data_IF_703898731687
#
_entry.id   IF_703898731687
#
_cell.length_a   1.000
_cell.length_b   1.000
_cell.length_c   1.000
_cell.angle_alpha   90.00
_cell.angle_beta   90.00
_cell.angle_gamma   90.00
#
_symmetry.space_group_name_H-M   'P 1'
#
loop_
_entity.id
_entity.type
_entity.pdbx_description
1 polymer ?
#
# COMPACT_ATOMS: atom_id res chain seq x y z
N UNK A 1 -7.73 -54.26 9.97
CA UNK A 1 -7.40 -53.48 10.11
C UNK A 1 -6.44 -52.77 9.33
N UNK A 2 -6.98 -52.17 8.47
CA UNK A 2 -6.20 -51.41 7.52
C UNK A 2 -5.68 -50.07 7.92
N UNK A 3 -4.89 -49.26 8.34
CA UNK A 3 -4.88 -48.14 8.66
C UNK A 3 -4.74 -47.64 7.05
N UNK A 4 -6.46 -46.37 7.48
CA UNK A 4 -6.12 -45.57 6.48
C UNK A 4 -5.06 -44.53 6.99
N UNK A 5 -4.09 -44.37 5.44
CA UNK A 5 -3.28 -43.58 5.40
C UNK A 5 -4.03 -42.34 5.19
N UNK A 6 -4.05 -41.21 5.96
CA UNK A 6 -3.92 -39.77 5.98
C UNK A 6 -4.00 -39.43 4.47
N UNK A 7 -5.02 -39.02 3.49
CA UNK A 7 -3.96 -38.15 2.21
C UNK A 7 -2.91 -37.45 2.54
N UNK A 8 -1.75 -37.57 1.69
CA UNK A 8 -0.50 -36.72 1.74
C UNK A 8 -1.55 -35.28 1.73
N UNK A 9 -1.23 -34.25 2.89
CA UNK A 9 -1.35 -33.02 2.72
C UNK A 9 -0.65 -32.73 1.28
N UNK A 10 -1.39 -31.98 0.63
CA UNK A 10 -0.53 -31.28 -0.44
C UNK A 10 -0.65 -30.21 0.09
N UNK A 11 0.79 -29.09 0.20
CA UNK A 11 0.92 -27.49 -0.01
C UNK A 11 0.09 -26.81 -0.87
N UNK A 12 -1.35 -25.83 -0.67
CA UNK A 12 -1.76 -24.99 -1.40
C UNK A 12 -0.82 -24.21 -2.52
N UNK A 13 0.38 -23.83 -1.87
CA UNK A 13 1.61 -22.93 -2.52
C UNK A 13 2.81 -23.70 -2.53
N UNK A 14 3.17 -23.50 -3.70
CA UNK A 14 4.93 -23.45 -3.67
C UNK A 14 5.94 -22.53 -3.57
N UNK A 15 7.05 -22.54 -2.72
CA UNK A 15 8.00 -21.64 -2.94
C UNK A 15 8.14 -20.54 -3.93
N UNK A 16 8.05 -19.07 -3.49
CA UNK A 16 7.85 -18.14 -4.31
C UNK A 16 6.49 -17.70 -5.40
N UNK A 17 5.42 -18.53 -4.85
CA UNK A 17 4.04 -18.37 -5.32
C UNK A 17 3.91 -17.31 -4.66
N UNK A 18 3.20 -16.11 -5.18
CA UNK A 18 2.22 -14.75 -4.62
C UNK A 18 1.56 -15.38 -4.06
N UNK A 19 1.19 -14.48 -2.44
CA UNK A 19 -0.05 -15.01 -2.04
C UNK A 19 -0.63 -13.62 -2.73
N UNK A 20 -2.10 -14.83 -2.68
CA UNK A 20 -2.87 -13.78 -3.51
C UNK A 20 -3.72 -13.13 -2.40
N UNK A 21 -3.82 -11.82 -3.03
CA UNK A 21 -4.28 -10.34 -2.04
C UNK A 21 -5.95 -10.47 -1.73
N UNK A 22 -6.57 -10.53 -0.81
CA UNK A 22 -7.96 -10.02 -0.07
C UNK A 22 -8.40 -8.85 0.50
N UNK A 23 -9.03 -9.15 1.01
CA UNK A 23 -9.76 -7.64 1.91
C UNK A 23 -10.72 -8.53 2.25
N UNK A 24 -10.21 -8.49 4.63
CA UNK A 24 -11.64 -9.34 5.34
C UNK A 24 -11.61 -7.98 6.57
N UNK A 25 -13.49 -8.35 7.08
CA UNK A 25 -13.07 -7.74 8.48
C UNK A 25 -11.68 -8.15 9.23
N UNK A 26 -11.84 -7.41 10.39
CA UNK A 26 -10.45 -7.45 11.23
C UNK A 26 -11.13 -6.54 12.26
N UNK A 27 -10.76 -6.85 14.17
CA UNK A 27 -11.35 -6.33 14.77
C UNK A 27 -11.02 -5.00 14.60
N UNK A 28 -11.84 -3.94 14.63
CA UNK A 28 -12.16 -2.51 14.61
C UNK A 28 -12.11 -2.13 13.35
N UNK A 29 -12.04 -3.14 12.18
CA UNK A 29 -12.51 -2.29 10.55
C UNK A 29 -13.16 -3.68 9.68
N UNK A 30 -14.17 -3.15 9.49
CA UNK A 30 -14.92 -3.73 8.55
C UNK A 30 -14.16 -4.51 7.28
N UNK A 31 -13.44 -3.62 6.89
CA UNK A 31 -12.75 -4.13 5.39
C UNK A 31 -10.89 -3.68 5.53
N UNK A 32 -10.17 -4.61 6.23
CA UNK A 32 -9.14 -4.64 6.06
C UNK A 32 -8.39 -5.08 5.02
N UNK A 33 -7.34 -4.23 4.23
CA UNK A 33 -6.84 -5.29 2.99
C UNK A 33 -5.51 -6.12 3.23
N UNK A 34 -5.13 -7.09 2.79
CA UNK A 34 -4.01 -7.68 3.28
C UNK A 34 -2.91 -7.19 2.36
N UNK A 35 -3.31 -6.31 1.14
CA UNK A 35 -2.05 -6.03 0.82
C UNK A 35 -1.19 -4.30 1.29
N UNK A 36 -1.60 -4.09 2.32
CA UNK A 36 -1.52 -2.86 3.51
C UNK A 36 -0.17 -4.13 4.40
N UNK A 37 0.21 -4.74 4.47
CA UNK A 37 0.46 -5.45 5.49
C UNK A 37 2.10 -6.15 4.90
N UNK A 38 2.46 -5.86 3.43
CA UNK A 38 3.81 -5.88 3.31
C UNK A 38 5.15 -5.10 3.89
N UNK A 39 6.29 -5.39 3.55
CA UNK A 39 7.62 -4.90 3.98
C UNK A 39 7.75 -5.13 5.25
N UNK A 40 7.36 -6.43 5.51
CA UNK A 40 7.50 -7.63 6.95
C UNK A 40 7.73 -8.75 6.76
N UNK A 41 7.97 -9.71 7.44
CA UNK A 41 7.59 -11.33 7.35
C UNK A 41 6.13 -11.26 7.60
N UNK A 42 5.89 -12.15 6.57
CA UNK A 42 3.86 -12.29 7.59
C UNK A 42 3.72 -13.94 7.68
N UNK A 43 3.28 -14.20 8.62
CA UNK A 43 3.12 -15.35 9.12
C UNK A 43 1.03 -15.52 8.62
N UNK A 44 0.69 -15.91 7.76
CA UNK A 44 -0.91 -16.29 7.99
C UNK A 44 -0.89 -17.61 8.47
N UNK A 45 -2.20 -17.86 10.03
CA UNK A 45 -2.44 -18.87 10.25
C UNK A 45 -3.59 -19.04 9.99
N UNK A 46 -4.12 -20.16 9.43
CA UNK A 46 -5.47 -20.55 8.88
C UNK A 46 -5.85 -22.04 10.14
N UNK A 47 -6.47 -21.19 10.78
CA UNK A 47 -6.89 -21.93 12.17
C UNK A 47 -8.02 -22.83 12.29
N UNK A 48 -7.83 -24.14 12.52
CA UNK A 48 -9.15 -25.17 12.58
C UNK A 48 -10.05 -24.77 13.71
N UNK A 49 -11.56 -25.21 13.48
CA UNK A 49 -11.97 -24.90 14.83
C UNK A 49 -11.66 -25.49 16.03
N UNK A 50 -12.38 -24.99 17.23
CA UNK A 50 -12.20 -25.25 18.31
C UNK A 50 -11.45 -26.75 18.55
N UNK A 51 -10.02 -26.75 19.36
CA UNK A 51 -9.97 -28.40 19.83
C UNK A 51 -8.38 -28.38 19.91
N UNK A 52 -7.99 -30.01 20.56
CA UNK A 52 -6.62 -30.12 20.79
C UNK A 52 -5.32 -29.13 20.06
N UNK A 53 -5.88 -29.38 18.98
CA UNK A 53 -4.61 -29.12 17.83
C UNK A 53 -4.46 -27.17 17.89
N UNK A 54 -5.33 -27.16 17.84
CA UNK A 54 -5.35 -25.39 18.03
C UNK A 54 -4.90 -24.72 19.15
N UNK A 55 -5.30 -25.67 20.53
CA UNK A 55 -4.75 -25.16 21.89
C UNK A 55 -3.60 -25.44 21.89
N UNK A 56 -2.60 -26.15 21.41
CA UNK A 56 -1.50 -26.48 21.35
C UNK A 56 -0.80 -25.41 20.81
N UNK A 57 -1.27 -25.54 19.29
CA UNK A 57 -0.95 -24.13 18.07
C UNK A 57 -0.98 -22.69 19.45
N UNK A 58 -1.55 -22.41 19.75
CA UNK A 58 -1.98 -21.15 20.47
C UNK A 58 -0.96 -21.31 22.02
N UNK A 59 -1.00 -21.89 22.40
CA UNK A 59 -0.21 -22.18 23.34
C UNK A 59 1.42 -22.23 23.08
N UNK A 60 1.90 -22.73 22.23
CA UNK A 60 2.84 -22.22 21.58
C UNK A 60 3.10 -21.01 20.96
N UNK A 61 2.52 -20.32 19.87
CA UNK A 61 2.31 -19.15 19.80
C UNK A 61 2.26 -18.01 21.03
N UNK A 62 1.81 -18.48 22.27
CA UNK A 62 2.05 -17.09 22.93
C UNK A 62 3.58 -17.67 23.65
N UNK A 63 3.88 -18.95 23.68
CA UNK A 63 5.14 -18.88 24.19
C UNK A 63 6.32 -18.33 23.37
N UNK A 64 5.76 -18.46 21.99
CA UNK A 64 6.94 -17.64 21.20
C UNK A 64 6.24 -15.79 20.70
N UNK A 65 5.99 -15.38 21.39
CA UNK A 65 5.10 -13.89 21.24
C UNK A 65 6.31 -13.03 20.79
N UNK A 66 7.26 -12.75 21.37
CA UNK A 66 8.51 -11.80 21.20
C UNK A 66 9.00 -12.03 19.77
N UNK A 67 8.88 -13.18 19.01
CA UNK A 67 9.17 -12.74 18.00
C UNK A 67 8.54 -12.47 16.65
N UNK A 68 7.24 -11.70 17.35
CA UNK A 68 6.28 -10.80 16.32
C UNK A 68 6.28 -9.63 16.97
N UNK A 69 6.88 -8.71 16.12
CA UNK A 69 7.33 -7.17 16.97
C UNK A 69 6.54 -6.41 15.95
N UNK A 70 6.11 -6.74 14.70
CA UNK A 70 5.10 -5.30 13.68
C UNK A 70 6.78 -4.60 12.61
N UNK A 71 7.75 -5.36 12.95
CA UNK A 71 9.06 -4.67 12.68
C UNK A 71 9.78 -5.62 11.24
N UNK A 72 9.90 -6.75 12.08
CA UNK A 72 10.58 -7.90 11.53
C UNK A 72 9.00 -9.00 10.61
N UNK A 73 8.88 -9.47 11.77
CA UNK A 73 7.54 -10.32 11.83
C UNK A 73 6.45 -10.13 12.24
N UNK A 74 5.06 -10.81 11.80
CA UNK A 74 3.76 -10.29 12.39
C UNK A 74 2.88 -11.40 11.94
N UNK A 75 2.10 -11.92 12.72
CA UNK A 75 0.81 -13.14 12.80
C UNK A 75 -0.21 -12.33 12.22
N UNK A 76 -1.28 -13.01 11.17
CA UNK A 76 -2.54 -13.07 10.76
C UNK A 76 -3.02 -13.75 11.00
N UNK A 77 -4.01 -14.36 11.82
CA UNK A 77 -4.48 -15.43 12.04
C UNK A 77 -6.16 -15.15 11.36
N UNK A 78 -6.33 -16.33 10.64
CA UNK A 78 -8.12 -16.17 9.87
C UNK A 78 -8.39 -17.07 10.84
N UNK A 79 -9.66 -16.75 11.35
CA UNK A 79 -10.77 -17.42 11.68
C UNK A 79 -12.39 -17.37 11.72
N UNK A 80 -12.98 -18.43 11.23
CA UNK A 80 -13.71 -18.54 11.00
C UNK A 80 -15.59 -19.14 11.85
N UNK A 81 -15.07 -19.75 13.35
CA UNK A 81 -16.03 -19.66 13.83
C UNK A 81 -16.38 -18.83 14.92
N UNK A 82 -17.73 -18.48 14.72
CA UNK A 82 -18.53 -17.45 15.56
C UNK A 82 -18.13 -17.17 16.91
N UNK A 83 -17.86 -17.93 17.98
CA UNK A 83 -17.51 -17.45 18.84
C UNK A 83 -16.00 -16.79 19.39
N UNK A 84 -15.00 -17.80 18.56
CA UNK A 84 -14.10 -16.79 18.50
C UNK A 84 -13.96 -15.56 17.50
N UNK A 85 -14.72 -15.52 16.69
CA UNK A 85 -14.51 -14.26 16.16
C UNK A 85 -15.33 -12.79 16.83
N UNK A 86 -16.23 -13.27 17.88
CA UNK A 86 -16.54 -12.33 18.73
C UNK A 86 -15.69 -11.93 19.80
N UNK A 87 -14.84 -12.87 20.22
CA UNK A 87 -13.86 -12.76 21.32
C UNK A 87 -12.66 -12.15 20.88
N UNK A 88 -12.24 -11.90 19.25
CA UNK A 88 -11.25 -11.94 18.63
C UNK A 88 -10.60 -10.44 18.85
N UNK A 89 -9.17 -10.31 19.39
CA UNK A 89 -8.65 -8.76 19.67
C UNK A 89 -6.98 -8.75 19.26
N UNK A 90 -7.12 -7.73 18.17
CA UNK A 90 -5.79 -7.16 18.12
C UNK A 90 -5.06 -7.29 19.32
N UNK A 91 -3.62 -7.71 19.30
CA UNK A 91 -2.65 -7.56 20.32
C UNK A 91 -1.10 -6.99 19.82
N UNK A 92 -1.28 -5.95 19.70
CA UNK A 92 0.16 -4.74 19.25
C UNK A 92 0.74 -5.59 20.01
N UNK A 93 2.41 -5.25 19.30
CA UNK A 93 2.99 -5.37 18.33
C UNK A 93 2.80 -6.94 18.13
N UNK A 94 2.68 -7.64 16.65
CA UNK A 94 2.78 -8.34 16.18
C UNK A 94 1.79 -9.43 16.16
N UNK A 95 0.35 -9.92 16.62
CA UNK A 95 -0.63 -10.59 16.39
C UNK A 95 -2.19 -9.74 16.02
N UNK A 96 -2.61 -10.51 14.73
CA UNK A 96 -3.64 -9.78 14.45
C UNK A 96 -4.27 -11.08 14.11
N UNK A 97 -5.97 -10.66 13.66
CA UNK A 97 -6.79 -11.65 13.06
C UNK A 97 -7.69 -11.00 11.53
N UNK A 98 -7.80 -11.63 10.43
CA UNK A 98 -8.74 -11.94 9.80
C UNK A 98 -10.16 -12.86 10.36
N UNK A 99 -11.48 -11.88 10.02
CA UNK A 99 -12.45 -12.65 10.10
C UNK A 99 -12.90 -13.18 8.71
N UNK A 100 -13.33 -14.54 8.75
CA UNK A 100 -13.73 -15.26 7.72
C UNK A 100 -15.15 -15.88 8.03
N UNK A 101 -16.11 -15.46 8.43
CA UNK A 101 -17.07 -16.07 9.05
C UNK A 101 -17.80 -16.97 7.65
N UNK A 102 -17.88 -16.83 6.33
CA UNK A 102 -17.74 -17.04 5.13
C UNK A 102 -16.91 -17.86 4.54
N UNK A 103 -15.94 -18.34 4.85
CA UNK A 103 -14.85 -18.74 4.49
C UNK A 103 -14.04 -18.99 3.09
N UNK A 104 -14.36 -17.70 3.05
CA UNK A 104 -14.12 -17.05 1.26
C UNK A 104 -12.49 -16.50 0.92
N UNK A 105 -12.19 -16.26 2.42
CA UNK A 105 -10.56 -16.09 2.85
C UNK A 105 -9.55 -17.82 2.68
N UNK A 106 -10.77 -18.34 3.62
CA UNK A 106 -9.94 -19.79 3.54
C UNK A 106 -10.36 -20.65 2.52
N UNK A 107 -11.32 -20.41 1.56
CA UNK A 107 -11.06 -21.24 0.09
C UNK A 107 -10.14 -21.02 -0.91
N UNK A 108 -9.53 -19.50 -0.48
CA UNK A 108 -9.10 -18.58 -1.76
C UNK A 108 -7.66 -18.99 -1.80
N UNK A 109 -7.65 -19.59 -0.14
CA UNK A 109 -6.28 -20.13 0.46
C UNK A 109 -6.20 -21.91 0.33
N UNK A 110 -7.03 -22.28 -0.22
CA UNK A 110 -7.30 -23.99 0.24
C UNK A 110 -6.87 -24.49 1.60
N UNK A 111 -7.42 -23.40 3.09
CA UNK A 111 -7.68 -24.08 3.77
C UNK A 111 -8.93 -24.71 4.10
N UNK A 112 -10.20 -25.04 3.01
CA UNK A 112 -11.33 -24.68 2.91
C UNK A 112 -11.58 -25.53 2.09
N UNK A 113 -12.23 -26.53 1.71
CA UNK A 113 -12.36 -27.30 0.59
C UNK A 113 -14.30 -27.06 -0.25
N UNK A 114 -14.45 -27.66 -0.62
CA UNK A 114 -15.90 -27.03 -1.71
C UNK A 114 -17.01 -27.98 -0.61
N UNK A 115 -16.81 -29.25 0.21
CA UNK A 115 -17.58 -30.20 0.67
C UNK A 115 -17.19 -29.35 2.40
N UNK A 116 -16.26 -28.65 2.65
CA UNK A 116 -15.89 -28.05 4.22
C UNK A 116 -15.04 -28.85 5.05
N UNK A 117 -14.45 -29.63 3.87
CA UNK A 117 -13.09 -30.07 4.88
C UNK A 117 -12.39 -29.21 5.39
N UNK A 118 -11.36 -29.30 6.08
CA UNK A 118 -10.82 -28.40 6.77
C UNK A 118 -9.12 -28.63 6.63
N UNK A 119 -8.33 -27.82 5.86
CA UNK A 119 -7.09 -28.09 5.84
C UNK A 119 -6.00 -27.06 6.47
N UNK A 120 -6.33 -26.73 7.97
CA UNK A 120 -5.45 -25.89 8.38
C UNK A 120 -4.24 -26.05 7.80
N UNK A 121 -3.36 -24.72 7.77
CA UNK A 121 -1.95 -24.49 7.81
C UNK A 121 -1.46 -23.42 7.81
N UNK A 122 -0.24 -23.10 8.08
CA UNK A 122 0.85 -22.18 8.33
C UNK A 122 1.78 -21.74 6.77
N UNK A 123 1.23 -20.56 6.98
CA UNK A 123 2.34 -19.61 5.34
C UNK A 123 2.82 -18.15 6.14
N UNK A 124 3.97 -18.75 5.50
CA UNK A 124 5.08 -17.80 5.83
C UNK A 124 5.27 -17.28 4.80
N UNK A 125 5.28 -15.89 4.85
CA UNK A 125 5.45 -14.97 3.41
C UNK A 125 6.53 -14.09 3.58
N UNK A 126 7.28 -13.81 2.91
CA UNK A 126 8.78 -12.72 2.46
C UNK A 126 7.58 -11.22 2.74
N UNK A 127 9.01 -10.15 2.49
CA UNK A 127 7.82 -8.86 2.46
C UNK A 127 7.49 -8.26 1.47
N UNK A 128 7.47 -8.75 0.29
CA UNK A 128 6.86 -8.56 -0.98
C UNK A 128 5.62 -9.98 -1.21
N UNK A 129 4.69 -10.39 -0.12
CA UNK A 129 4.16 -11.91 -0.22
C UNK A 129 4.65 -13.08 -1.08
N UNK A 130 5.41 -13.05 -1.44
CA UNK A 130 5.77 -14.72 -1.90
C UNK A 130 5.75 -15.96 -0.96
N UNK A 131 5.46 -16.43 -1.19
CA UNK A 131 5.77 -17.49 -0.73
C UNK A 131 6.92 -18.11 0.32
N UNK A 132 7.10 -18.48 1.59
CA UNK A 132 8.55 -18.50 1.72
C UNK A 132 8.19 -20.45 1.91
N UNK A 133 7.15 -20.58 3.12
CA UNK A 133 6.70 -22.03 3.45
C UNK A 133 5.69 -22.06 3.78
N UNK A 134 4.94 -23.28 3.39
CA UNK A 134 3.64 -23.86 3.59
C UNK A 134 3.73 -24.67 4.70
N UNK A 135 3.36 -24.91 6.22
CA UNK A 135 3.54 -26.00 7.05
C UNK A 135 2.41 -26.42 7.41
N UNK A 136 2.08 -27.56 7.79
CA UNK A 136 0.83 -28.29 8.50
C UNK A 136 0.44 -28.05 10.00
N UNK A 137 -0.41 -27.28 9.56
CA UNK A 137 -0.75 -26.76 11.42
C UNK A 137 -0.11 -27.27 12.68
N UNK A 138 0.15 -28.30 12.90
CA UNK A 138 0.13 -29.41 13.99
C UNK A 138 2.17 -29.42 13.48
N UNK A 139 2.84 -29.04 12.90
CA UNK A 139 4.61 -29.11 12.78
C UNK A 139 4.99 -28.01 13.79
N UNK A 140 4.36 -27.46 14.70
CA UNK A 140 5.38 -26.23 15.42
C UNK A 140 6.97 -25.85 15.01
N UNK A 141 7.28 -27.17 15.43
CA UNK A 141 8.91 -27.48 15.88
C UNK A 141 9.23 -26.93 14.49
N UNK A 142 9.00 -27.19 13.03
CA UNK A 142 9.01 -27.04 11.28
C UNK A 142 9.19 -25.37 11.68
N UNK A 143 8.08 -25.22 12.14
CA UNK A 143 7.72 -23.90 11.77
C UNK A 143 8.13 -22.44 12.43
N UNK A 144 8.50 -23.07 13.87
CA UNK A 144 9.75 -21.76 14.32
C UNK A 144 11.03 -22.24 14.39
N UNK A 145 11.23 -23.35 13.44
CA UNK A 145 12.70 -23.32 13.09
C UNK A 145 12.77 -22.57 12.01
N UNK A 146 11.81 -22.49 10.60
CA UNK A 146 12.06 -21.62 9.52
C UNK A 146 11.84 -19.94 10.09
N UNK A 147 11.05 -19.98 10.82
CA UNK A 147 10.97 -18.19 11.71
C UNK A 147 12.44 -18.04 11.90
N UNK A 148 12.51 -18.87 12.63
CA UNK A 148 14.08 -18.61 13.23
C UNK A 148 15.21 -18.28 12.33
N UNK A 149 15.12 -19.11 11.35
CA UNK A 149 16.20 -18.68 10.16
C UNK A 149 16.07 -17.46 9.20
N UNK A 150 14.64 -16.88 9.39
CA UNK A 150 14.42 -15.40 8.16
C UNK A 150 15.81 -14.45 8.44
N UNK A 151 15.95 -13.95 7.65
CA UNK A 151 17.06 -12.81 7.66
C UNK A 151 16.65 -11.81 7.59
N UNK A 152 17.58 -10.80 8.08
CA UNK A 152 16.65 -9.13 8.51
C UNK A 152 16.14 -8.91 7.64
N UNK A 153 14.92 -8.04 7.50
CA UNK A 153 13.86 -8.15 6.37
C UNK A 153 14.63 -7.46 5.01
N UNK A 154 15.69 -6.35 5.09
CA UNK A 154 16.80 -5.85 4.01
C UNK A 154 17.52 -6.64 3.51
N UNK A 155 17.72 -7.99 3.89
CA UNK A 155 18.36 -9.10 3.18
C UNK A 155 17.53 -10.20 2.93
N UNK A 156 16.34 -9.92 2.76
CA UNK A 156 15.53 -11.16 2.55
C UNK A 156 15.49 -11.84 1.57
N UNK A 157 15.89 -11.10 0.27
CA UNK A 157 16.19 -11.54 -1.17
C UNK A 157 17.20 -11.94 -1.37
N UNK A 158 18.24 -12.34 -0.29
CA UNK A 158 19.70 -12.62 -0.11
C UNK A 158 20.41 -11.74 -1.58
N UNK A 159 20.29 -10.57 -1.39
CA UNK A 159 21.52 -9.32 -2.51
C UNK A 159 19.89 -8.45 -1.95
N UNK A 160 21.11 -7.16 -2.05
CA UNK A 160 20.80 -5.83 -1.73
C UNK A 160 19.27 -5.41 -2.94
N UNK A 161 18.62 -4.95 -2.32
CA UNK A 161 17.24 -4.59 -3.16
C UNK A 161 17.64 -3.21 -3.15
N UNK A 162 17.15 -2.75 -4.72
CA UNK A 162 16.25 -1.31 -4.51
C UNK A 162 14.96 -1.27 -5.19
N UNK A 163 14.12 -0.51 -4.65
CA UNK A 163 13.01 -0.67 -5.43
C UNK A 163 12.79 0.08 -6.95
N UNK A 164 11.87 -0.22 -7.44
CA UNK A 164 11.88 -0.40 -9.10
C UNK A 164 11.49 0.83 -9.59
N UNK A 165 11.81 2.10 -9.40
CA UNK A 165 11.67 3.72 -9.37
C UNK A 165 12.90 4.24 -9.95
N UNK A 166 12.08 5.29 -10.80
CA UNK A 166 12.95 5.78 -11.67
C UNK A 166 13.33 7.46 -10.84
N UNK A 167 14.46 7.72 -11.02
CA UNK A 167 14.63 8.51 -10.31
C UNK A 167 15.67 9.76 -11.17
N UNK A 168 15.31 10.96 -11.99
CA UNK A 168 15.54 12.08 -12.64
C UNK A 168 16.04 13.23 -12.16
N UNK A 169 16.77 13.93 -12.17
CA UNK A 169 17.35 15.04 -11.54
C UNK A 169 16.97 15.86 -12.58
N UNK A 170 16.71 17.20 -12.22
CA UNK A 170 16.38 18.92 -13.65
C UNK A 170 15.18 18.36 -13.90
N UNK A 171 14.59 17.78 -13.50
CA UNK A 171 13.03 17.91 -14.12
C UNK A 171 12.42 19.37 -14.66
N UNK A 172 12.09 20.31 -13.02
CA UNK A 172 11.78 21.62 -13.16
C UNK A 172 13.40 22.36 -12.82
N UNK A 173 12.97 23.24 -13.28
CA UNK A 173 13.89 24.48 -13.16
C UNK A 173 14.35 25.00 -11.91
N UNK A 174 15.31 25.57 -11.28
CA UNK A 174 14.85 26.10 -10.18
C UNK A 174 13.99 27.04 -9.95
N UNK A 175 14.11 27.96 -10.40
CA UNK A 175 12.80 29.81 -10.95
C UNK A 175 11.65 28.94 -10.52
N UNK A 176 11.15 27.59 -11.76
CA UNK A 176 10.08 27.59 -11.37
C UNK A 176 9.22 26.73 -10.02
N UNK A 177 10.40 25.67 -9.61
CA UNK A 177 10.48 25.49 -8.58
C UNK A 177 10.16 26.69 -7.06
N UNK A 178 10.69 27.09 -7.47
CA UNK A 178 10.11 28.94 -6.29
C UNK A 178 9.66 29.14 -6.78
N UNK A 179 8.81 29.36 -7.75
CA UNK A 179 7.10 29.57 -8.18
C UNK A 179 6.44 29.29 -7.60
N UNK A 180 6.29 27.64 -8.00
CA UNK A 180 5.55 26.77 -7.17
C UNK A 180 5.13 26.55 -5.74
N UNK A 181 6.66 26.63 -4.66
CA UNK A 181 7.01 27.15 -3.61
C UNK A 181 6.27 28.53 -3.19
N UNK A 182 6.13 29.69 -4.12
CA UNK A 182 5.62 30.84 -3.95
C UNK A 182 3.94 30.61 -4.07
N UNK A 183 3.06 29.65 -5.12
CA UNK A 183 2.15 30.04 -5.42
C UNK A 183 1.00 29.14 -4.05
N UNK A 184 2.07 28.26 -3.53
CA UNK A 184 1.14 27.52 -2.46
C UNK A 184 1.41 28.56 -1.20
N UNK A 185 2.79 29.24 -0.80
CA UNK A 185 2.40 29.82 0.55
C UNK A 185 1.76 31.55 0.42
N UNK A 186 1.28 31.94 -1.03
CA UNK A 186 0.39 32.46 -1.06
C UNK A 186 -0.75 32.75 -0.58
N UNK A 187 -1.40 31.26 -1.06
CA UNK A 187 -3.16 30.39 -0.92
C UNK A 187 -2.99 30.15 0.58
N UNK A 188 -1.87 29.21 1.37
CA UNK A 188 -1.73 28.62 2.31
C UNK A 188 -2.32 27.19 1.63
N UNK A 189 -1.99 26.31 2.41
CA UNK A 189 -2.28 24.68 1.91
C UNK A 189 -3.42 24.24 3.07
N UNK A 190 -4.55 23.47 2.17
CA UNK A 190 -5.29 22.77 2.95
C UNK A 190 -4.91 21.33 3.66
N UNK A 191 -5.89 21.04 4.20
CA UNK A 191 -5.50 19.32 5.45
C UNK A 191 -5.85 18.62 4.02
N UNK A 192 -5.27 17.51 3.37
CA UNK A 192 -5.95 16.52 2.59
C UNK A 192 -5.86 14.92 3.16
N UNK A 193 -6.77 14.57 2.81
CA UNK A 193 -7.28 13.55 3.76
C UNK A 193 -6.59 12.47 2.41
N UNK A 194 -6.95 11.05 3.10
CA UNK A 194 -6.88 9.88 2.17
C UNK A 194 -7.88 9.37 1.28
N UNK A 195 -7.95 8.64 0.25
CA UNK A 195 -9.23 8.41 -0.50
C UNK A 195 -9.41 7.02 -0.05
N UNK A 196 -11.06 6.81 0.28
CA UNK A 196 -11.39 5.79 0.57
C UNK A 196 -12.71 5.15 0.15
N UNK A 197 -12.88 4.27 -0.01
CA UNK A 197 -14.30 3.80 -0.71
C UNK A 197 -15.18 3.27 0.12
N UNK A 198 -16.17 4.02 0.07
CA UNK A 198 -17.66 3.77 1.59
C UNK A 198 -19.00 3.61 0.59
N UNK A 199 -19.30 2.56 0.93
CA UNK A 199 -21.19 2.57 1.06
C UNK A 199 -20.93 2.51 -1.14
N UNK A 200 -19.69 2.21 -1.80
CA UNK A 200 -19.48 2.11 -3.46
C UNK A 200 -19.36 3.52 -3.80
N UNK A 201 -18.46 4.22 -2.93
CA UNK A 201 -18.25 5.83 -3.64
C UNK A 201 -16.72 5.80 -3.04
N UNK A 202 -16.52 7.08 -3.63
CA UNK A 202 -14.90 6.75 -3.30
C UNK A 202 -14.88 8.30 -2.23
N UNK A 203 -14.47 8.94 -1.18
CA UNK A 203 -14.75 9.82 -0.78
C UNK A 203 -12.97 10.11 -0.17
N UNK A 204 -13.13 11.44 0.44
CA UNK A 204 -11.44 11.72 1.31
C UNK A 204 -12.31 11.86 2.92
N UNK A 205 -10.73 10.97 3.03
CA UNK A 205 -11.36 11.31 4.83
C UNK A 205 -9.57 11.55 5.72
N UNK A 206 -10.37 12.63 6.42
CA UNK A 206 -8.86 12.96 7.24
C UNK A 206 -8.82 12.23 8.15
N UNK A 207 -7.71 11.49 8.50
CA UNK A 207 -7.41 10.81 9.61
C UNK A 207 -5.68 11.15 9.83
N UNK A 208 -5.31 10.53 10.52
CA UNK A 208 -3.84 9.82 11.21
C UNK A 208 -3.41 9.38 10.54
N UNK A 209 -3.82 8.88 9.06
CA UNK A 209 -2.93 8.47 8.04
C UNK A 209 -1.62 9.05 7.33
N UNK A 210 -2.24 9.92 7.44
CA UNK A 210 -0.97 11.31 6.23
C UNK A 210 -1.75 12.78 7.34
N UNK A 211 -0.45 13.31 7.38
CA UNK A 211 -0.13 14.78 7.79
C UNK A 211 0.28 15.72 6.35
N UNK A 212 -0.62 16.01 5.70
CA UNK A 212 0.00 16.76 4.38
C UNK A 212 -1.13 18.03 4.23
N UNK A 213 -0.58 18.96 3.70
CA UNK A 213 -1.33 19.87 3.09
C UNK A 213 -1.16 20.22 1.60
N UNK A 214 -2.21 20.37 1.10
CA UNK A 214 -2.13 20.73 -0.57
C UNK A 214 -2.50 22.08 -0.79
N UNK A 215 -1.92 22.62 -2.10
CA UNK A 215 -2.96 23.44 -3.04
C UNK A 215 -3.04 23.05 -4.28
N UNK A 216 -4.14 23.45 -5.29
CA UNK A 216 -4.31 22.94 -6.47
C UNK A 216 -4.11 24.06 -7.15
N UNK A 217 -3.19 23.67 -8.05
CA UNK A 217 -2.87 24.57 -9.14
C UNK A 217 -3.95 25.07 -10.41
N UNK A 218 -4.61 26.02 -10.28
CA UNK A 218 -5.59 26.04 -11.15
C UNK A 218 -6.04 26.65 -12.31
N UNK A 219 -4.41 27.42 -12.39
CA UNK A 219 -3.49 28.39 -13.59
C UNK A 219 -3.41 28.01 -14.66
N UNK A 220 -4.21 27.91 -15.46
CA UNK A 220 -3.84 27.12 -16.98
C UNK A 220 -2.43 26.84 -17.69
N UNK A 221 -1.89 28.31 -17.28
CA UNK A 221 -0.40 28.54 -17.60
C UNK A 221 0.56 28.14 -16.86
N UNK A 222 0.67 28.04 -15.69
CA UNK A 222 1.14 26.97 -14.80
C UNK A 222 1.13 25.77 -15.25
N UNK A 223 0.21 25.16 -15.60
CA UNK A 223 -0.37 23.87 -15.83
C UNK A 223 -0.13 23.44 -16.97
N UNK A 224 0.13 24.39 -18.18
CA UNK A 224 0.52 24.09 -19.66
C UNK A 224 2.42 23.73 -19.56
N UNK A 225 2.97 24.82 -18.41
CA UNK A 225 4.13 24.93 -18.10
C UNK A 225 4.76 24.00 -17.72
N UNK A 226 3.89 23.31 -16.59
CA UNK A 226 4.43 22.02 -16.21
C UNK A 226 4.44 20.87 -16.53
N UNK A 227 3.12 20.58 -17.62
CA UNK A 227 3.09 19.86 -18.82
C UNK A 227 4.05 18.98 -19.88
N UNK A 228 4.83 20.65 -20.37
CA UNK A 228 5.68 20.31 -20.73
C UNK A 228 6.84 19.78 -20.80
N UNK A 229 7.09 20.13 -19.10
CA UNK A 229 8.20 19.10 -18.59
C UNK A 229 8.04 18.00 -18.01
N UNK A 230 7.07 17.20 -17.61
CA UNK A 230 6.40 16.17 -17.84
C UNK A 230 6.57 15.39 -19.20
N UNK A 231 6.16 16.07 -20.32
CA UNK A 231 6.33 15.75 -21.80
C UNK A 231 7.45 15.37 -22.21
N UNK A 232 8.59 16.84 -22.20
CA UNK A 232 10.10 16.66 -22.49
C UNK A 232 10.87 16.21 -21.41
N UNK A 233 10.62 15.77 -20.16
CA UNK A 233 11.96 15.23 -19.37
C UNK A 233 11.31 13.63 -18.97
N UNK A 234 10.22 13.88 -18.55
CA UNK A 234 9.96 12.22 -17.74
C UNK A 234 9.36 11.24 -18.90
N UNK A 235 7.92 11.77 -19.97
CA UNK A 235 7.20 10.99 -20.76
C UNK A 235 8.28 9.85 -21.34
N UNK A 236 9.67 10.49 -22.15
CA UNK A 236 10.16 9.45 -22.71
C UNK A 236 11.11 8.83 -21.47
N UNK A 237 11.81 9.01 -20.44
CA UNK A 237 12.44 8.03 -19.34
C UNK A 237 11.47 7.17 -18.95
N UNK A 238 10.19 7.39 -18.98
CA UNK A 238 8.87 6.27 -18.55
C UNK A 238 8.90 5.50 -19.63
N UNK A 239 8.61 5.88 -21.04
CA UNK A 239 8.28 4.71 -21.83
C UNK A 239 9.54 3.76 -21.88
N UNK A 240 10.63 4.40 -21.86
CA UNK A 240 11.97 3.48 -22.08
C UNK A 240 12.27 2.62 -21.15
N UNK A 241 12.21 2.85 -20.11
CA UNK A 241 12.16 1.97 -18.57
C UNK A 241 11.03 1.44 -18.20
N UNK A 242 9.87 1.41 -18.20
CA UNK A 242 8.78 0.90 -18.10
C UNK A 242 8.03 0.48 -19.12
N UNK A 243 8.37 0.46 -20.19
CA UNK A 243 7.39 0.08 -21.60
C UNK A 243 6.15 0.62 -21.60
N UNK A 244 5.91 1.99 -21.38
CA UNK A 244 4.81 2.42 -21.00
C UNK A 244 4.97 4.28 -21.27
N UNK A 245 3.45 4.56 -22.16
CA UNK A 245 3.11 5.58 -22.69
C UNK A 245 2.57 6.20 -21.95
N UNK A 246 2.76 7.25 -21.15
CA UNK A 246 2.30 7.88 -20.37
C UNK A 246 1.01 9.54 -21.29
N UNK A 247 0.28 9.14 -21.39
CA UNK A 247 -0.93 10.44 -22.10
C UNK A 247 -1.66 10.95 -21.36
N UNK A 248 -1.51 10.97 -19.84
CA UNK A 248 -2.67 12.05 -19.30
C UNK A 248 -2.02 11.97 -18.05
N UNK A 249 -2.78 13.47 -17.23
CA UNK A 249 -2.20 13.79 -15.58
C UNK A 249 -3.41 14.10 -15.05
N UNK A 250 -3.28 13.63 -14.22
CA UNK A 250 -4.59 13.56 -13.19
C UNK A 250 -4.64 15.07 -12.56
N UNK A 251 -3.83 15.47 -12.15
CA UNK A 251 -4.11 16.48 -11.42
C UNK A 251 -2.67 17.16 -10.90
N UNK A 252 -2.84 18.50 -10.53
CA UNK A 252 -1.47 19.36 -10.64
C UNK A 252 -1.60 20.64 -9.28
N UNK A 253 -1.23 19.36 -8.51
CA UNK A 253 -0.91 20.21 -6.81
C UNK A 253 0.35 20.14 -6.45
N UNK A 254 0.81 21.27 -5.36
CA UNK A 254 1.63 21.17 -4.50
C UNK A 254 1.57 20.93 -3.04
N UNK A 255 2.26 19.90 -2.76
CA UNK A 255 1.79 19.44 -1.33
C UNK A 255 3.35 19.85 -0.31
N UNK A 256 2.78 20.39 0.84
CA UNK A 256 3.57 20.22 2.23
C UNK A 256 3.55 19.36 3.35
N UNK A 257 4.73 19.02 3.49
CA UNK A 257 4.71 18.68 4.61
C UNK A 257 5.81 18.95 5.88
N UNK A 258 4.96 19.57 6.81
CA UNK A 258 5.82 20.53 7.54
C UNK A 258 6.21 19.64 9.22
N UNK A 259 7.55 19.90 9.28
CA UNK A 259 7.97 19.50 10.47
C UNK A 259 7.56 19.96 11.87
N UNK A 260 6.89 20.97 11.58
CA UNK A 260 6.45 21.39 12.84
C UNK A 260 5.03 20.63 13.75
N UNK A 261 4.32 20.17 12.17
CA UNK A 261 2.99 19.24 12.09
C UNK A 261 3.45 17.49 12.02
N UNK A 262 5.13 17.77 11.94
CA UNK A 262 5.85 15.88 12.01
C UNK A 262 5.55 15.46 10.56
N UNK A 263 4.97 16.39 9.50
CA UNK A 263 4.42 15.92 8.40
C UNK A 263 4.94 14.46 7.76
N UNK A 264 3.60 13.82 7.19
CA UNK A 264 3.88 12.41 6.99
C UNK A 264 3.14 11.68 5.80
N UNK A 265 2.91 10.91 5.09
CA UNK A 265 1.96 9.80 4.78
C UNK A 265 2.48 8.37 4.64
N UNK A 266 1.62 7.45 5.62
CA UNK A 266 2.03 6.35 6.19
C UNK A 266 1.91 5.41 4.62
N UNK A 267 2.17 4.25 5.25
CA UNK A 267 2.56 3.04 3.91
C UNK A 267 1.28 2.89 2.73
N UNK A 268 1.08 3.37 1.58
CA UNK A 268 0.14 3.24 1.07
C UNK A 268 0.34 2.81 -0.65
N UNK A 269 -1.07 2.49 -0.89
CA UNK A 269 -1.12 2.40 -2.62
C UNK A 269 -2.06 3.00 -3.33
N UNK A 270 -1.46 3.74 -4.31
CA UNK A 270 -2.14 4.90 -5.04
C UNK A 270 -3.36 4.44 -5.79
N UNK A 271 -3.60 3.27 -5.96
CA UNK A 271 -4.61 2.82 -6.44
C UNK A 271 -5.82 1.53 -6.74
N UNK A 272 -5.88 1.44 -5.26
CA UNK A 272 -6.59 0.53 -4.59
C UNK A 272 -7.82 0.92 -4.61
N UNK A 273 -8.55 1.92 -5.05
CA UNK A 273 -9.78 2.60 -4.42
C UNK A 273 -10.59 2.83 -5.92
N UNK A 274 -11.58 2.95 -6.07
CA UNK A 274 -12.36 2.87 -7.11
C UNK A 274 -12.02 4.60 -8.44
N UNK A 275 -11.90 5.08 -7.33
CA UNK A 275 -11.29 6.69 -7.81
C UNK A 275 -9.88 6.99 -8.10
N UNK A 276 -9.23 6.23 -7.55
CA UNK A 276 -7.99 6.08 -8.00
C UNK A 276 -7.36 4.79 -9.26
N UNK A 277 -7.90 3.63 -9.26
CA UNK A 277 -7.76 2.69 -10.11
C UNK A 277 -7.35 3.05 -11.37
N UNK A 278 -7.32 3.69 -11.36
CA UNK A 278 -6.94 4.08 -13.30
C UNK A 278 -5.23 4.71 -13.10
N UNK A 279 -5.03 5.14 -12.20
CA UNK A 279 -3.73 5.62 -12.09
C UNK A 279 -2.60 4.35 -12.29
N UNK A 280 -1.62 5.25 -12.82
CA UNK A 280 -0.41 3.88 -13.27
C UNK A 280 0.68 4.03 -12.54
N UNK A 281 1.10 5.77 -12.75
CA UNK A 281 2.61 6.25 -12.12
C UNK A 281 2.06 7.41 -11.38
N UNK A 282 2.57 7.00 -9.80
CA UNK A 282 3.24 8.26 -8.73
C UNK A 282 4.18 8.98 -9.41
N UNK A 283 4.14 10.47 -9.50
CA UNK A 283 5.45 11.32 -9.61
C UNK A 283 5.61 12.00 -8.20
N UNK A 284 6.34 11.95 -7.80
CA UNK A 284 7.15 12.81 -6.42
C UNK A 284 8.37 14.15 -7.18
N UNK A 285 8.19 15.21 -7.39
CA UNK A 285 8.83 15.83 -7.49
C UNK A 285 8.97 16.70 -6.60
N UNK A 286 10.53 16.89 -5.79
CA UNK A 286 10.66 17.79 -4.91
C UNK A 286 11.14 19.30 -5.27
N UNK A 287 10.77 20.28 -4.66
CA UNK A 287 11.10 21.75 -5.05
C UNK A 287 11.94 22.30 -3.96
N UNK A 288 12.66 21.68 -2.72
CA UNK A 288 13.59 22.36 -1.97
C UNK A 288 14.22 21.40 -1.13
N UNK A 289 14.91 19.96 -1.69
CA UNK A 289 15.40 18.91 -0.76
C UNK A 289 16.46 19.54 -0.34
N UNK A 290 16.98 20.96 -0.29
CA UNK A 290 18.59 21.18 0.72
C UNK A 290 17.52 21.91 1.85
N UNK A 291 16.13 22.17 1.93
CA UNK A 291 15.44 22.99 2.82
C UNK A 291 14.94 22.37 3.92
N UNK A 292 15.17 20.88 3.94
CA UNK A 292 14.14 19.71 5.06
C UNK A 292 15.15 18.94 5.44
N UNK A 293 15.03 17.95 6.55
CA UNK A 293 15.36 16.69 7.14
C UNK A 293 14.26 15.62 6.92
N UNK A 294 14.87 14.30 6.80
CA UNK A 294 13.17 13.52 6.55
C UNK A 294 12.45 13.63 5.53
N UNK A 295 11.06 13.43 5.86
CA UNK A 295 10.05 13.28 4.57
C UNK A 295 10.37 12.37 3.09
N UNK A 296 11.40 11.65 3.01
CA UNK A 296 11.66 11.15 2.08
C UNK A 296 10.94 9.97 1.72
N UNK A 297 10.78 9.39 0.15
CA UNK A 297 10.09 8.16 -0.05
C UNK A 297 10.75 6.66 0.33
N UNK A 298 9.95 5.93 0.72
CA UNK A 298 10.75 4.65 1.21
C UNK A 298 9.23 3.53 0.72
N UNK A 299 9.80 2.66 0.11
CA UNK A 299 9.36 1.36 -0.25
C UNK A 299 9.20 0.56 0.13
N UNK A 300 8.25 -0.32 1.13
CA UNK A 300 9.07 -1.15 2.42
C UNK A 300 8.77 -2.37 2.23
N UNK A 301 8.07 -2.87 0.27
CA UNK A 301 8.53 -3.78 -0.55
C UNK A 301 9.59 -4.70 -0.88
N UNK A 302 10.92 -3.24 -0.83
CA UNK A 302 12.25 -3.45 -1.09
C UNK A 302 13.15 -2.95 -0.07
N UNK A 303 12.57 -3.04 1.43
CA UNK A 303 13.59 -2.64 2.53
C UNK A 303 13.52 -1.12 2.92
N UNK A 304 14.73 -0.48 3.99
CA UNK A 304 14.23 0.38 4.45
C UNK A 304 14.73 1.53 3.83
N UNK A 305 15.21 1.12 2.51
CA UNK A 305 15.99 2.40 1.84
C UNK A 305 15.18 3.62 1.42
N UNK A 306 15.96 4.88 1.63
CA UNK A 306 14.99 6.00 1.30
C UNK A 306 15.35 6.91 0.01
N UNK A 307 14.75 7.24 -1.08
CA UNK A 307 14.51 7.81 -1.80
C UNK A 307 14.81 9.63 -1.77
N UNK A 308 15.39 10.38 -1.93
CA UNK A 308 15.27 11.67 -2.01
C UNK A 308 16.07 12.62 -3.57
N UNK A 309 15.16 13.18 -4.32
CA UNK A 309 15.09 13.35 -5.09
C UNK A 309 15.61 14.90 -5.22
N UNK A 310 16.77 15.77 -5.76
CA UNK A 310 17.09 16.69 -5.71
C UNK A 310 16.27 17.88 -5.90
N UNK A 311 16.37 19.28 -5.69
CA UNK A 311 15.36 20.18 -6.12
C UNK A 311 15.15 20.10 -7.85
N UNK A 312 14.39 20.11 -7.88
CA UNK A 312 13.52 20.26 -9.33
C UNK A 312 13.79 18.68 -9.72
N UNK A 313 14.24 17.65 -8.83
CA UNK A 313 14.32 16.24 -9.48
C UNK A 313 13.30 15.20 -9.30
N UNK A 314 12.38 14.29 -9.98
CA UNK A 314 11.61 13.66 -9.61
C UNK A 314 12.15 12.02 -9.09
N UNK A 315 11.40 11.27 -8.22
CA UNK A 315 11.04 9.86 -8.40
C UNK A 315 9.34 9.67 -9.13
N UNK A 316 9.94 8.30 -10.18
CA UNK A 316 8.35 8.14 -10.46
C UNK A 316 8.23 6.43 -10.10
N UNK A 317 6.99 5.88 -9.87
CA UNK A 317 7.08 4.66 -9.15
C UNK A 317 5.50 4.13 -9.94
N UNK A 318 5.48 2.94 -10.06
CA UNK A 318 3.90 2.80 -10.31
C UNK A 318 3.26 2.89 -8.94
N UNK A 319 1.90 3.23 -9.20
CA UNK A 319 1.62 3.37 -8.23
C UNK A 319 0.51 1.97 -7.32
N UNK A 320 1.26 0.64 -8.06
CA UNK A 320 0.78 -0.64 -7.19
C UNK A 320 1.94 -0.61 -6.07
N UNK A 321 2.95 -0.23 -6.20
CA UNK A 321 3.96 -0.33 -4.51
C UNK A 321 3.93 0.51 -3.54
N UNK A 322 3.82 -0.01 -2.39
CA UNK A 322 3.32 0.04 -1.20
C UNK A 322 4.72 0.87 -0.91
N UNK A 323 4.41 2.25 -0.54
CA UNK A 323 5.27 3.21 -0.18
C UNK A 323 4.19 4.53 0.56
N UNK A 324 5.86 5.75 0.67
CA UNK A 324 5.23 6.24 2.17
C UNK A 324 6.08 7.19 2.04
N UNK A 325 5.59 8.51 2.69
CA UNK A 325 6.89 9.85 2.67
C UNK A 325 7.03 9.79 4.07
N UNK A 326 8.17 9.26 4.72
CA UNK A 326 8.48 9.16 6.30
C UNK A 326 8.14 10.53 6.73
N UNK A 327 8.82 10.88 7.87
CA UNK A 327 8.04 12.01 8.83
C UNK A 327 8.63 13.04 8.88
N UNK A 328 8.49 14.18 8.22
CA UNK A 328 9.92 15.59 8.57
C UNK A 328 10.15 15.87 9.90
N UNK A 329 11.25 16.27 9.55
CA UNK A 329 12.05 15.88 11.16
C UNK A 329 12.41 17.68 11.21
N UNK A 330 12.81 18.30 10.09
CA UNK A 330 13.30 19.11 9.71
C UNK A 330 12.58 20.35 8.65
N UNK A 331 12.78 21.43 9.00
CA UNK A 331 11.63 22.53 7.96
C UNK A 331 10.35 21.98 7.15
N UNK A 332 10.39 22.91 5.93
CA UNK A 332 9.04 22.27 5.05
C UNK A 332 9.66 21.80 3.93
N UNK A 333 9.03 20.37 3.63
CA UNK A 333 8.68 19.72 2.56
C UNK A 333 7.93 19.78 1.53
N UNK A 334 8.30 20.78 0.53
CA UNK A 334 7.24 21.35 -0.88
C UNK A 334 7.67 20.58 -2.08
N UNK A 335 6.89 19.96 -2.47
CA UNK A 335 6.56 18.75 -3.61
C UNK A 335 5.59 18.72 -4.25
N UNK A 336 6.11 18.61 -5.82
CA UNK A 336 4.37 18.64 -7.03
C UNK A 336 4.29 17.12 -7.06
N UNK A 337 2.84 17.04 -6.91
CA UNK A 337 2.47 15.34 -6.81
C UNK A 337 1.35 14.84 -7.80
N UNK A 338 2.00 15.19 -9.82
CA UNK A 338 1.12 14.36 -10.60
C UNK A 338 0.83 12.92 -10.41
N UNK A 339 -0.38 12.19 -11.11
CA UNK A 339 -0.22 10.95 -11.50
C UNK A 339 -0.19 10.82 -12.78
N UNK A 340 0.25 9.92 -13.80
CA UNK A 340 0.55 9.67 -14.77
C UNK A 340 -0.70 8.15 -15.04
N UNK A 341 -1.53 8.47 -16.41
CA UNK A 341 -1.81 6.86 -16.77
C UNK A 341 -2.03 7.35 -18.63
N UNK A 342 -2.45 5.98 -18.94
CA UNK A 342 -2.95 6.31 -20.43
C UNK A 342 -4.45 6.31 -20.96
N UNK A 343 -4.83 5.77 -22.10
CA UNK A 343 -5.52 5.65 -22.47
C UNK A 343 -6.96 4.77 -21.74
N UNK A 344 -5.99 3.08 -21.71
CA UNK A 344 -7.04 2.86 -20.97
C UNK A 344 -6.94 2.77 -19.50
N UNK A 345 -6.30 3.62 -18.36
CA UNK A 345 -6.73 4.42 -17.40
C UNK A 345 -7.47 5.15 -17.55
N UNK A 346 -7.96 6.25 -18.53
CA UNK A 346 -9.03 6.86 -18.73
C UNK A 346 -10.77 6.42 -18.63
N UNK A 347 -10.46 5.02 -19.66
CA UNK A 347 -11.97 4.19 -19.43
C UNK A 347 -12.24 3.83 -18.13
N UNK A 348 -11.35 3.14 -17.76
CA UNK A 348 -11.63 3.15 -16.10
C UNK A 348 -11.43 4.38 -15.36
N UNK A 349 -11.16 5.35 -15.56
CA UNK A 349 -11.51 6.51 -14.81
C UNK A 349 -13.15 6.85 -15.26
N UNK A 350 -13.50 6.68 -16.49
CA UNK A 350 -14.52 7.16 -16.71
C UNK A 350 -15.35 6.46 -16.56
N UNK A 351 -15.39 5.25 -16.51
CA UNK A 351 -16.37 3.69 -16.21
C UNK A 351 -16.64 4.17 -14.47
N UNK A 352 -15.77 4.50 -13.77
CA UNK A 352 -16.23 4.96 -11.90
C UNK A 352 -16.02 6.37 -12.05
N UNK A 353 -16.40 7.45 -12.71
CA UNK A 353 -17.32 8.84 -12.84
C UNK A 353 -18.05 8.72 -11.59
N UNK A 354 -18.77 7.85 -11.74
CA UNK A 354 -20.19 7.72 -10.67
C UNK A 354 -19.81 7.49 -9.79
N UNK A 355 -18.80 6.86 -9.26
CA UNK A 355 -18.35 6.79 -7.65
C UNK A 355 -17.39 7.77 -7.17
N UNK A 356 -17.02 8.83 -7.88
CA UNK A 356 -16.94 10.24 -7.38
C UNK A 356 -17.38 11.25 -7.21
N UNK A 357 -18.60 11.05 -7.19
CA UNK A 357 -19.36 12.26 -7.38
C UNK A 357 -20.77 11.65 -5.94
N UNK A 358 -20.34 12.58 -5.02
CA UNK A 358 -20.98 12.74 -3.55
C UNK A 358 -21.31 13.93 -3.52
N UNK A 359 -22.05 14.43 -2.46
CA UNK A 359 -23.10 15.57 -2.46
C UNK A 359 -22.64 17.23 -1.90
N UNK A 360 -21.47 17.46 -2.39
CA UNK A 360 -20.68 18.28 -2.18
C UNK A 360 -20.25 19.42 -3.66
N UNK A 361 -19.93 18.37 -4.21
CA UNK A 361 -19.62 18.86 -5.87
C UNK A 361 -20.79 19.52 -6.66
N UNK A 362 -21.88 20.10 -6.32
CA UNK A 362 -22.40 20.83 -7.58
C UNK A 362 -22.07 22.58 -7.26
N UNK A 363 -20.77 22.75 -7.01
CA UNK A 363 -20.45 24.04 -7.40
C UNK A 363 -18.92 23.82 -7.48
N UNK A 364 -19.46 24.13 -8.98
CA UNK A 364 -17.91 24.23 -9.71
C UNK A 364 -18.53 23.02 -11.46
N UNK A 365 -19.01 23.34 -12.15
CA UNK A 365 -19.03 23.10 -13.76
C UNK A 365 -18.67 24.46 -14.30
N UNK A 366 -17.54 24.94 -14.77
CA UNK A 366 -18.13 26.03 -15.85
C UNK A 366 -18.25 25.13 -17.39
N UNK A 367 -19.37 24.69 -17.82
CA UNK A 367 -19.42 24.43 -19.31
C UNK A 367 -20.99 24.12 -19.35
N UNK A 368 -21.54 25.57 -19.84
CA UNK A 368 -22.84 25.70 -20.24
C UNK A 368 -22.24 26.32 -21.46
N UNK A 369 -21.90 26.27 -22.68
CA UNK A 369 -21.97 26.95 -23.92
C UNK A 369 -23.49 27.79 -24.16
N UNK A 370 -23.69 28.73 -24.41
CA UNK A 370 -24.68 29.54 -25.24
C UNK A 370 -25.19 28.66 -26.16
N UNK A 371 -26.34 28.26 -26.09
CA UNK A 371 -27.29 27.99 -27.62
C UNK A 371 -27.60 29.66 -27.97
N UNK A 372 -27.90 29.48 -29.50
CA UNK A 372 -27.74 30.89 -30.23
C UNK A 372 -29.22 31.40 -29.53
#
# INVERSE_FOLDING_TARGET
MDAQTTPDWTPPFETGDPAPWFDAAAPGSERYYFSATTGRYILLGFVPGPGALRNVAFNAFQAHRSLFDDSHLSAFLVLRDAESIEKARNQPPGLRWFLDPDGRVSRLYGALDAEGGEHPYWLLLDPSHRTLACVPFGKLAELYARIAALPPVDDYAGTELYAPVLVLPRVLEPDLCRRLIGLYEAEGGTLSGVMRDVDGRTIGVLDDFKRRRDVMLSDPDIRNELMVRIRSCLAPAIERVFQFKATRVERYLVACYDAADGGYFRPHRDNETLGTAHRRFAVSINLNAEDFEGGDLRFPEYGSRTYRPPTGGAVVFACGLQHEATPVTRGRRYAFLPFLYDQAGQVIRERNMGALKGPSEAADSPDAAPAP
#
